data_IF_763268905014
#
_entry.id   IF_763268905014
#
_cell.length_a   1.000
_cell.length_b   1.000
_cell.length_c   1.000
_cell.angle_alpha   90.00
_cell.angle_beta   90.00
_cell.angle_gamma   90.00
#
_symmetry.space_group_name_H-M   'P 1'
#
loop_
_entity.id
_entity.type
_entity.pdbx_description
1 polymer ?
#
# COMPACT_ATOMS: atom_id res chain seq x y z
N UNK A 1 -29.19 12.55 -22.06
CA UNK A 1 -28.67 11.38 -22.86
C UNK A 1 -27.41 12.21 -23.32
N UNK A 2 -26.45 12.08 -22.04
CA UNK A 2 -24.74 12.29 -21.30
C UNK A 2 -24.59 11.50 -22.15
N UNK A 3 -23.78 11.24 -23.69
CA UNK A 3 -23.21 10.32 -24.27
C UNK A 3 -21.33 10.69 -23.53
N UNK A 4 -21.35 9.32 -23.21
CA UNK A 4 -20.40 8.31 -22.25
C UNK A 4 -18.64 8.72 -23.53
N UNK A 5 -18.03 9.51 -23.19
CA UNK A 5 -17.19 10.24 -24.33
C UNK A 5 -15.78 9.05 -24.43
N UNK A 6 -16.33 8.01 -24.21
CA UNK A 6 -15.23 6.56 -24.65
C UNK A 6 -14.36 6.68 -25.72
N UNK A 7 -14.58 7.40 -26.44
CA UNK A 7 -14.48 7.74 -28.11
C UNK A 7 -12.93 8.79 -27.72
N UNK A 8 -12.66 9.92 -27.31
CA UNK A 8 -11.95 11.00 -27.16
C UNK A 8 -11.32 11.18 -25.97
N UNK A 9 -11.29 10.39 -24.71
CA UNK A 9 -10.83 9.79 -23.49
C UNK A 9 -9.60 9.95 -23.81
N UNK A 10 -8.45 10.82 -23.05
CA UNK A 10 -7.32 11.34 -23.12
C UNK A 10 -6.34 9.67 -23.08
N UNK A 11 -5.08 9.45 -23.73
CA UNK A 11 -4.59 8.51 -22.92
C UNK A 11 -4.03 7.90 -21.92
N UNK A 12 -4.14 7.28 -20.96
CA UNK A 12 -4.45 6.72 -20.17
C UNK A 12 -5.55 6.57 -19.28
N UNK A 13 -6.70 7.37 -19.83
CA UNK A 13 -7.84 7.19 -18.88
C UNK A 13 -9.19 6.35 -19.20
N UNK A 14 -8.50 5.23 -20.26
CA UNK A 14 -9.27 4.04 -20.61
C UNK A 14 -8.53 3.02 -19.87
N UNK A 15 -9.31 1.72 -19.36
CA UNK A 15 -8.93 0.81 -19.32
C UNK A 15 -8.16 -0.09 -19.66
N UNK A 16 -8.18 -0.15 -21.27
CA UNK A 16 -7.52 -0.46 -21.86
C UNK A 16 -5.84 0.07 -22.03
N UNK A 17 -5.84 1.43 -21.83
CA UNK A 17 -4.45 2.05 -22.13
C UNK A 17 -3.22 1.56 -20.93
N UNK A 18 -2.07 1.39 -22.13
CA UNK A 18 -0.98 1.50 -21.15
C UNK A 18 -0.57 -0.23 -20.22
N UNK A 19 -1.29 -1.16 -20.62
CA UNK A 19 -1.52 -2.44 -20.43
C UNK A 19 -1.19 -3.09 -18.85
N UNK A 20 -1.64 -4.10 -18.66
CA UNK A 20 -1.59 -4.42 -17.36
C UNK A 20 -1.99 -3.68 -16.19
N UNK A 21 -2.91 -2.68 -16.39
CA UNK A 21 -3.90 -2.18 -15.49
C UNK A 21 -3.25 -1.17 -14.85
N UNK A 22 -2.26 -0.67 -16.02
CA UNK A 22 -1.07 0.68 -15.07
C UNK A 22 -1.28 1.82 -15.77
N UNK A 23 -2.03 2.25 -15.03
CA UNK A 23 -2.69 3.77 -15.96
C UNK A 23 -3.58 4.81 -14.80
N UNK A 24 -3.95 5.45 -15.35
CA UNK A 24 -4.51 6.48 -14.39
C UNK A 24 -6.46 6.32 -13.99
N UNK A 25 -6.45 5.70 -15.09
CA UNK A 25 -8.21 4.98 -15.07
C UNK A 25 -8.15 3.55 -13.72
N UNK A 26 -6.84 3.08 -13.75
CA UNK A 26 -6.88 1.73 -12.64
C UNK A 26 -6.68 2.84 -11.04
N UNK A 27 -5.80 3.62 -11.05
CA UNK A 27 -5.58 4.25 -9.95
C UNK A 27 -7.07 5.04 -9.08
N UNK A 28 -7.53 5.60 -10.03
CA UNK A 28 -8.89 6.13 -9.98
C UNK A 28 -9.86 4.80 -9.72
N UNK A 29 -10.49 3.92 -10.41
CA UNK A 29 -11.09 3.05 -9.91
C UNK A 29 -10.83 2.33 -8.68
N UNK A 30 -9.55 1.67 -8.62
CA UNK A 30 -9.48 0.97 -7.41
C UNK A 30 -9.38 2.33 -5.81
N UNK A 31 -9.41 3.51 -6.46
CA UNK A 31 -9.36 4.18 -5.33
C UNK A 31 -10.34 3.95 -4.32
N UNK A 32 -12.17 4.12 -5.28
CA UNK A 32 -13.12 4.34 -5.24
C UNK A 32 -13.86 3.29 -5.01
N UNK A 33 -13.21 1.87 -5.49
CA UNK A 33 -14.02 0.90 -5.42
C UNK A 33 -14.17 0.65 -3.33
N UNK A 34 -15.12 -0.10 -3.35
CA UNK A 34 -15.82 -0.35 -1.49
C UNK A 34 -14.96 -1.47 -1.36
N UNK A 35 -14.34 -2.30 -1.80
CA UNK A 35 -13.24 -3.48 -1.65
C UNK A 35 -11.88 -2.83 -0.82
N UNK A 36 -11.53 -1.48 -1.45
CA UNK A 36 -10.42 -1.13 -1.05
C UNK A 36 -10.67 0.21 0.20
N UNK A 37 -11.99 0.07 0.82
CA UNK A 37 -12.23 1.26 1.88
C UNK A 37 -11.36 0.75 3.03
N UNK A 38 -11.12 -0.32 3.48
CA UNK A 38 -9.41 -0.37 4.28
C UNK A 38 -7.97 0.02 4.33
N UNK A 39 -8.15 0.40 2.78
CA UNK A 39 -6.70 0.82 2.21
C UNK A 39 -6.68 2.38 2.73
N UNK A 40 -7.95 3.11 2.26
CA UNK A 40 -7.64 4.19 2.45
C UNK A 40 -7.95 4.85 3.98
N UNK A 41 -8.34 4.26 4.93
CA UNK A 41 -8.47 3.85 6.38
C UNK A 41 -6.77 3.55 6.75
N UNK A 42 -6.31 3.03 6.17
CA UNK A 42 -4.88 2.83 6.55
C UNK A 42 -3.97 3.55 6.17
N UNK A 43 -4.22 4.20 4.89
CA UNK A 43 -3.31 5.46 4.93
C UNK A 43 -3.49 6.64 5.67
N UNK A 44 -4.90 6.47 6.30
CA UNK A 44 -5.19 7.42 7.30
C UNK A 44 -4.23 7.67 8.79
N UNK A 45 -4.47 5.86 9.22
CA UNK A 45 -3.29 5.43 10.65
C UNK A 45 -1.77 5.58 9.96
N UNK A 46 -1.56 5.20 9.24
CA UNK A 46 0.11 5.29 8.35
C UNK A 46 0.26 6.57 8.97
N UNK A 47 -0.18 7.49 8.40
CA UNK A 47 0.62 8.76 7.76
C UNK A 47 0.07 9.37 9.43
N UNK A 48 -0.88 9.37 9.26
CA UNK A 48 -1.56 10.28 10.81
C UNK A 48 -1.22 9.98 12.25
N UNK A 49 -1.98 8.73 12.29
CA UNK A 49 -1.39 8.01 13.69
C UNK A 49 -0.09 7.23 13.93
N UNK A 50 0.39 7.14 12.82
CA UNK A 50 1.59 6.85 12.42
C UNK A 50 3.10 7.47 12.60
N UNK A 51 2.96 7.96 11.67
CA UNK A 51 4.48 8.62 11.14
C UNK A 51 4.60 10.44 11.72
N UNK A 52 3.27 10.76 11.82
CA UNK A 52 3.20 12.12 13.30
C UNK A 52 3.34 11.96 14.32
N UNK A 53 3.12 10.65 14.96
CA UNK A 53 3.24 10.34 16.22
C UNK A 53 4.60 9.51 16.48
N UNK A 54 6.01 9.23 15.54
CA UNK A 54 6.89 9.27 15.93
C UNK A 54 7.82 9.85 16.30
N UNK A 55 7.60 11.04 16.89
CA UNK A 55 8.18 12.17 17.67
C UNK A 55 7.86 11.90 18.63
N UNK A 56 6.54 11.42 19.64
CA UNK A 56 6.12 11.04 20.61
C UNK A 56 5.88 10.04 21.07
N UNK A 57 5.45 8.91 20.83
CA UNK A 57 5.91 7.81 21.28
C UNK A 57 6.07 6.83 19.66
N UNK A 58 7.29 6.42 19.94
CA UNK A 58 7.70 5.16 18.69
C UNK A 58 7.15 4.02 18.74
N UNK A 59 6.90 3.65 20.15
CA UNK A 59 6.29 2.44 20.58
C UNK A 59 4.39 2.69 19.24
N UNK A 60 3.85 3.33 20.15
CA UNK A 60 2.28 3.45 19.63
C UNK A 60 2.52 3.82 18.48
N UNK A 61 3.25 4.44 17.72
CA UNK A 61 3.52 4.73 15.98
C UNK A 61 3.70 3.84 15.40
N UNK A 62 4.79 2.44 15.79
CA UNK A 62 5.40 1.25 15.03
C UNK A 62 3.99 0.55 15.24
N UNK A 63 3.12 0.38 15.99
CA UNK A 63 1.69 -0.40 16.41
C UNK A 63 0.87 0.18 15.02
N UNK A 64 0.74 1.41 15.10
CA UNK A 64 -0.49 1.88 14.54
C UNK A 64 0.02 1.50 12.89
N UNK A 65 1.38 2.15 12.50
CA UNK A 65 1.75 1.72 11.25
C UNK A 65 1.75 -0.22 10.67
N UNK A 66 2.01 -0.41 11.85
CA UNK A 66 1.69 -2.49 11.28
C UNK A 66 0.37 -2.32 11.42
N UNK A 67 -0.67 -2.00 12.21
CA UNK A 67 -2.14 -2.20 11.44
C UNK A 67 -2.62 -1.50 10.29
N UNK A 68 -1.79 -0.44 10.02
CA UNK A 68 -2.40 -0.10 8.72
C UNK A 68 -1.70 -1.05 7.40
N UNK A 69 -0.50 -1.59 7.70
CA UNK A 69 -0.29 -2.82 6.83
C UNK A 69 -1.32 -3.89 6.72
N UNK A 70 -1.64 -4.37 7.92
CA UNK A 70 -2.72 -5.48 7.96
C UNK A 70 -3.96 -4.80 7.08
N UNK A 71 -4.12 -3.81 7.26
CA UNK A 71 -5.35 -3.05 6.46
C UNK A 71 -4.89 -3.17 5.07
N UNK A 72 -3.95 -2.80 4.36
CA UNK A 72 -3.22 -2.80 3.05
C UNK A 72 -3.25 -4.22 2.57
N UNK A 73 -2.96 -5.30 3.60
CA UNK A 73 -2.73 -6.83 3.12
C UNK A 73 -4.20 -7.58 3.06
N UNK A 74 -4.64 -6.87 3.97
CA UNK A 74 -6.25 -7.51 3.55
C UNK A 74 -6.62 -6.97 1.92
N UNK A 75 -6.49 -5.78 1.67
CA UNK A 75 -6.98 -5.02 0.35
C UNK A 75 -6.02 -5.82 -0.73
N UNK A 76 -4.87 -6.26 -0.04
CA UNK A 76 -4.09 -7.12 -1.61
C UNK A 76 -4.80 -8.18 -1.55
N UNK A 77 -5.12 -8.83 -0.87
CA UNK A 77 -6.13 -10.32 -0.99
C UNK A 77 -7.16 -10.20 -1.62
N UNK A 78 -8.34 -8.77 -1.57
CA UNK A 78 -9.55 -8.26 -1.71
C UNK A 78 -9.60 -7.83 -2.87
N UNK A 79 -8.73 -7.50 -3.31
CA UNK A 79 -7.94 -6.99 -4.73
C UNK A 79 -6.99 -7.20 -5.47
N UNK A 80 -6.59 -8.25 -5.92
CA UNK A 80 -5.15 -9.06 -6.57
C UNK A 80 -5.15 -7.88 -7.57
N UNK A 81 -3.53 -7.42 -7.49
CA UNK A 81 -2.95 -6.86 -8.74
C UNK A 81 -3.04 -5.32 -8.83
N UNK A 82 -4.13 -4.66 -7.28
CA UNK A 82 -4.72 -3.38 -7.58
C UNK A 82 -3.34 -2.31 -7.51
N UNK A 83 -3.24 -1.60 -8.41
CA UNK A 83 -2.38 -0.07 -8.69
C UNK A 83 -1.94 0.28 -7.27
N UNK A 84 -3.03 0.92 -6.76
CA UNK A 84 -2.51 1.61 -5.18
C UNK A 84 -1.81 0.78 -4.57
N UNK A 85 -2.29 -0.38 -4.08
CA UNK A 85 -1.37 -0.85 -3.26
C UNK A 85 0.27 -1.61 -3.92
N UNK A 86 0.75 -1.72 -4.89
CA UNK A 86 1.60 -1.65 -5.60
C UNK A 86 2.39 -0.48 -5.34
N UNK A 87 1.66 0.56 -5.47
CA UNK A 87 2.08 1.95 -5.50
C UNK A 87 2.68 2.34 -4.11
N UNK A 88 1.88 2.28 -3.23
CA UNK A 88 2.04 2.13 -1.66
C UNK A 88 3.49 1.38 -1.20
N UNK A 89 3.40 -0.12 -1.98
CA UNK A 89 5.02 -1.12 -1.45
C UNK A 89 5.81 -0.04 -2.39
N UNK A 90 5.88 0.15 -3.35
CA UNK A 90 6.99 0.86 -4.39
C UNK A 90 7.25 2.35 -3.83
N UNK A 91 6.46 2.99 -3.15
CA UNK A 91 6.99 4.73 -2.44
C UNK A 91 7.53 4.02 -0.80
N UNK A 92 6.36 2.81 -0.13
CA UNK A 92 7.37 2.88 1.05
C UNK A 92 7.92 1.69 1.59
N UNK A 93 8.85 1.32 0.56
CA UNK A 93 9.19 0.06 1.32
C UNK A 93 10.96 0.48 1.57
N UNK A 94 11.18 1.34 1.17
CA UNK A 94 12.61 1.81 2.10
C UNK A 94 12.59 2.42 3.25
N UNK A 95 11.20 3.49 3.58
CA UNK A 95 11.15 3.81 5.03
C UNK A 95 10.66 2.73 5.93
N UNK A 96 10.04 1.76 5.19
CA UNK A 96 9.77 0.40 6.50
C UNK A 96 10.41 -0.34 6.66
N UNK A 97 12.01 -0.61 5.73
CA UNK A 97 13.32 -1.47 5.38
C UNK A 97 13.67 -0.44 7.16
N UNK A 98 13.70 0.39 6.91
CA UNK A 98 14.82 1.20 7.86
C UNK A 98 14.16 1.49 9.68
N UNK A 99 13.31 1.89 9.42
CA UNK A 99 11.84 1.94 10.38
C UNK A 99 11.88 0.68 11.42
N UNK A 100 11.87 -0.39 10.79
CA UNK A 100 11.68 -1.54 11.18
C UNK A 100 13.25 -2.63 11.82
N UNK A 101 14.01 -1.90 11.55
CA UNK A 101 15.08 -2.61 11.81
C UNK A 101 15.52 -3.08 13.64
N UNK A 102 15.17 -1.17 14.07
CA UNK A 102 15.58 -1.07 15.64
C UNK A 102 14.27 -1.74 16.30
N UNK A 103 12.95 -2.54 15.87
CA UNK A 103 11.84 -3.00 16.45
C UNK A 103 12.15 -4.42 17.05
N UNK A 104 10.77 -4.98 17.91
CA UNK A 104 10.90 -5.86 18.19
C UNK A 104 10.80 -7.25 17.58
N UNK A 105 11.13 -8.20 17.68
CA UNK A 105 11.21 -9.74 16.54
C UNK A 105 9.82 -9.58 16.07
N UNK A 106 9.08 -9.88 17.09
CA UNK A 106 7.98 -10.49 16.76
C UNK A 106 6.96 -8.87 15.83
N UNK A 107 7.38 -7.70 15.79
CA UNK A 107 6.56 -7.08 14.66
C UNK A 107 7.13 -7.02 13.65
N UNK A 108 8.53 -7.34 13.19
CA UNK A 108 9.47 -7.74 12.36
C UNK A 108 8.79 -8.70 11.26
N UNK A 109 9.11 -9.59 11.75
CA UNK A 109 8.77 -10.86 11.11
C UNK A 109 7.23 -11.11 10.76
N UNK A 110 6.43 -9.96 11.28
CA UNK A 110 5.15 -9.80 10.82
C UNK A 110 5.22 -9.17 9.56
N UNK A 111 5.63 -7.86 9.51
CA UNK A 111 6.10 -6.75 8.74
C UNK A 111 6.40 -7.49 7.31
N UNK A 112 7.79 -8.39 7.61
CA UNK A 112 8.49 -8.92 6.28
C UNK A 112 7.01 -9.90 5.89
N UNK A 113 6.36 -10.68 6.66
CA UNK A 113 5.68 -11.30 5.87
C UNK A 113 4.56 -10.43 5.14
N UNK A 114 3.74 -9.71 5.69
CA UNK A 114 3.15 -8.98 4.94
C UNK A 114 3.87 -8.15 3.64
N UNK A 115 4.68 -7.49 3.64
CA UNK A 115 5.78 -6.72 3.12
C UNK A 115 5.91 -7.86 1.69
N UNK A 116 6.75 -9.09 2.16
CA UNK A 116 6.99 -10.10 1.14
C UNK A 116 5.57 -10.68 0.16
N UNK A 117 4.60 -10.67 0.89
CA UNK A 117 3.35 -11.35 -0.02
C UNK A 117 2.43 -10.29 -0.70
N UNK A 118 2.68 -8.56 -0.05
CA UNK A 118 1.90 -7.52 -1.38
C UNK A 118 3.53 -7.16 -2.04
N UNK A 119 4.70 -7.53 -2.01
CA UNK A 119 5.68 -6.76 -3.11
C UNK A 119 6.53 -8.16 -3.45
N UNK A 120 6.36 -9.35 -3.78
CA UNK A 120 7.47 -10.46 -3.75
C UNK A 120 8.97 -9.80 -4.43
N UNK A 121 8.54 -8.77 -5.36
CA UNK A 121 9.92 -8.67 -6.01
C UNK A 121 11.07 -8.17 -5.34
N UNK A 122 10.32 -7.52 -4.30
CA UNK A 122 11.33 -6.89 -3.15
C UNK A 122 11.38 -8.05 -1.68
N UNK A 123 11.27 -8.75 -2.28
CA UNK A 123 11.17 -9.63 -0.64
C UNK A 123 12.33 -9.87 -0.13
N UNK A 124 13.94 -9.58 -1.17
CA UNK A 124 15.06 -9.72 -0.06
C UNK A 124 15.33 -8.17 0.69
N UNK A 125 14.80 -7.26 -0.15
CA UNK A 125 14.93 -6.21 0.72
C UNK A 125 13.87 -5.95 2.13
N UNK A 126 12.86 -6.29 1.90
CA UNK A 126 12.00 -6.95 3.23
C UNK A 126 13.13 -7.59 4.15
N UNK A 127 14.08 -8.95 4.09
CA UNK A 127 14.33 -9.68 4.80
C UNK A 127 16.09 -9.08 5.45
N UNK A 128 16.25 -7.03 4.73
CA UNK A 128 17.13 -6.70 5.66
C UNK A 128 16.73 -6.40 7.06
N UNK A 129 15.32 -6.02 7.14
CA UNK A 129 14.86 -5.49 8.22
C UNK A 129 16.03 -6.46 9.52
N UNK A 130 16.09 -7.30 9.40
CA UNK A 130 17.09 -8.73 10.17
C UNK A 130 15.70 -9.61 10.97
N UNK A 131 16.12 -10.66 11.42
CA UNK A 131 15.05 -11.69 12.17
C UNK A 131 15.56 -10.84 14.11
#
# INVERSE_FOLDING_TARGET
>A
NIQNSSSNASPGWRPADGGKNRNRYWIIENTLNPRVKPFRGAMYTYYRKGLDMFTTDPEQARASILQALEEVDKVSVAYLNSMIVQMFSYAKKDELVEMWKVAPKAQKDRVIQIMSRIDPANSQRYREIGS
#
